data_IF_781929838285
#
_entry.id   IF_781929838285
#
_cell.length_a   1.000
_cell.length_b   1.000
_cell.length_c   1.000
_cell.angle_alpha   90.00
_cell.angle_beta   90.00
_cell.angle_gamma   90.00
#
_symmetry.space_group_name_H-M   'P 1'
#
loop_
_entity.id
_entity.type
_entity.pdbx_description
1 polymer ?
#
# COMPACT_ATOMS: atom_id res chain seq x y z
N UNK A 1 7.68 3.43 25.43
CA UNK A 1 6.52 2.99 25.37
C UNK A 1 5.51 4.25 25.11
N UNK A 2 4.61 3.77 24.37
CA UNK A 2 3.17 4.85 23.44
C UNK A 2 3.07 5.31 23.83
N UNK A 3 2.35 6.49 23.84
CA UNK A 3 0.95 7.16 24.58
C UNK A 3 -0.07 6.01 25.00
N UNK A 4 -0.44 5.37 23.97
CA UNK A 4 -1.45 4.81 23.80
C UNK A 4 -0.60 3.10 24.91
N UNK A 5 -0.06 2.88 25.01
CA UNK A 5 0.89 1.81 25.65
C UNK A 5 0.31 2.34 27.09
N UNK A 6 0.94 3.49 27.58
CA UNK A 6 0.53 4.05 28.69
C UNK A 6 -0.53 4.40 29.18
N UNK A 7 -1.58 4.79 27.98
CA UNK A 7 -3.04 4.65 28.38
C UNK A 7 -3.57 3.59 28.66
N UNK A 8 -3.06 2.39 27.59
CA UNK A 8 -3.55 0.88 28.17
C UNK A 8 -3.27 0.67 29.54
N UNK A 9 -2.06 0.69 29.44
CA UNK A 9 -1.69 0.44 31.45
C UNK A 9 -2.41 1.28 32.16
N UNK A 10 -2.39 2.47 31.64
CA UNK A 10 -3.33 2.99 33.22
C UNK A 10 -4.79 2.67 33.30
N UNK A 11 -4.99 2.14 31.79
CA UNK A 11 -6.80 1.95 32.15
C UNK A 11 -6.68 0.36 32.50
N UNK A 12 -5.48 -0.99 32.28
CA UNK A 12 -5.13 -1.79 32.91
C UNK A 12 -5.16 -1.75 34.20
N UNK A 13 -4.07 -0.36 34.73
CA UNK A 13 -3.85 -0.14 36.61
C UNK A 13 -5.45 -0.35 36.97
N UNK A 14 -6.16 0.59 36.20
CA UNK A 14 -7.30 0.77 36.79
C UNK A 14 -8.33 -0.28 36.65
N UNK A 15 -8.24 -0.67 35.54
CA UNK A 15 -9.34 -1.85 35.94
C UNK A 15 -8.86 -3.31 36.94
N UNK A 16 -7.50 -3.55 36.96
CA UNK A 16 -6.62 -4.06 37.83
C UNK A 16 -7.32 -3.80 39.49
N UNK A 17 -7.19 -2.43 39.91
CA UNK A 17 -7.34 -1.72 40.96
C UNK A 17 -8.96 -1.71 41.36
N UNK A 18 -9.57 -1.36 40.49
CA UNK A 18 -11.42 -2.02 40.36
C UNK A 18 -11.96 -3.14 40.61
N UNK A 19 -11.45 -4.11 40.12
CA UNK A 19 -11.73 -5.81 40.18
C UNK A 19 -10.45 -6.50 41.29
N UNK A 20 -10.00 -5.81 42.14
CA UNK A 20 -9.31 -6.58 43.15
C UNK A 20 -10.00 -7.09 44.52
N UNK A 21 -11.38 -6.57 44.32
CA UNK A 21 -12.10 -6.71 45.48
C UNK A 21 -12.93 -8.13 46.08
N UNK A 22 -11.95 -9.66 45.03
CA UNK A 22 -11.80 -11.02 45.19
C UNK A 22 -10.83 -11.84 45.69
N UNK A 23 -9.26 -10.86 46.22
CA UNK A 23 -8.38 -11.57 46.70
C UNK A 23 -8.21 -10.81 47.68
N UNK A 24 -8.21 -11.72 48.88
CA UNK A 24 -8.14 -10.99 50.15
C UNK A 24 -6.29 -10.81 50.30
N UNK A 25 -5.52 -9.97 50.87
CA UNK A 25 -4.26 -9.67 51.13
C UNK A 25 -3.30 -8.76 50.47
N UNK A 26 -3.41 -7.83 49.67
CA UNK A 26 -2.57 -6.79 50.13
C UNK A 26 -3.22 -5.38 49.58
N UNK A 27 -4.47 -4.76 49.90
CA UNK A 27 -4.75 -3.82 49.65
C UNK A 27 -3.57 -2.92 49.65
N UNK A 28 -3.27 -2.39 47.94
CA UNK A 28 -2.38 -1.55 48.21
C UNK A 28 -2.85 -0.30 48.42
N UNK A 29 -1.03 0.26 49.10
CA UNK A 29 -1.03 1.19 49.79
C UNK A 29 -1.49 2.47 49.21
N UNK A 30 -2.18 3.47 49.87
CA UNK A 30 -2.29 4.82 48.71
C UNK A 30 -0.68 5.00 48.30
N UNK A 31 -0.03 5.45 49.09
CA UNK A 31 1.65 5.39 48.64
C UNK A 31 2.27 4.81 47.91
N UNK A 32 1.75 3.48 47.68
CA UNK A 32 2.06 2.66 46.59
C UNK A 32 1.37 3.06 44.92
N UNK A 33 -0.03 3.45 45.44
CA UNK A 33 -1.05 3.62 44.26
C UNK A 33 -0.31 5.01 43.57
N UNK A 34 0.16 6.35 44.79
CA UNK A 34 0.69 7.39 44.30
C UNK A 34 2.00 7.43 43.45
N UNK A 35 2.88 6.61 44.07
CA UNK A 35 4.41 6.03 43.64
C UNK A 35 4.45 5.22 42.13
N UNK A 36 3.09 4.34 41.91
CA UNK A 36 3.02 4.08 40.52
C UNK A 36 2.82 4.73 39.61
N UNK A 37 1.65 5.66 39.95
CA UNK A 37 1.03 7.18 39.17
C UNK A 37 1.88 7.54 38.62
N UNK A 38 2.81 8.22 39.72
CA UNK A 38 4.23 8.96 39.55
C UNK A 38 5.15 8.53 38.74
N UNK A 39 5.90 7.53 38.68
CA UNK A 39 6.15 6.80 37.92
C UNK A 39 6.01 6.35 36.76
N UNK A 40 4.64 5.67 36.70
CA UNK A 40 3.90 6.07 35.51
C UNK A 40 4.31 7.21 34.39
N UNK A 41 3.76 8.67 35.31
CA UNK A 41 3.60 9.66 34.59
C UNK A 41 4.88 10.61 34.25
N UNK A 42 6.18 9.78 35.20
CA UNK A 42 7.13 10.42 35.23
C UNK A 42 8.16 9.36 34.21
N UNK A 43 7.71 8.40 33.73
CA UNK A 43 8.00 7.60 32.73
C UNK A 43 7.43 7.76 31.55
N UNK A 44 6.41 8.31 31.58
CA UNK A 44 5.62 9.11 30.23
C UNK A 44 6.53 10.10 29.66
N UNK A 45 7.43 9.57 28.60
CA UNK A 45 7.43 11.09 27.85
C UNK A 45 6.48 11.65 26.85
N UNK A 46 6.20 12.68 27.12
CA UNK A 46 4.88 13.60 26.18
C UNK A 46 5.33 13.41 24.92
N UNK A 47 5.18 12.49 24.29
CA UNK A 47 5.22 11.86 22.46
C UNK A 47 4.54 13.16 21.73
N UNK A 48 3.55 13.39 22.12
CA UNK A 48 2.56 14.56 21.70
C UNK A 48 3.35 15.45 21.51
N UNK A 49 4.02 16.35 22.60
CA UNK A 49 4.67 17.85 23.13
C UNK A 49 6.25 17.04 21.93
N UNK A 50 7.08 16.02 22.25
CA UNK A 50 7.79 15.43 21.14
C UNK A 50 7.74 15.77 19.49
N UNK A 51 6.41 15.22 19.37
CA UNK A 51 5.76 15.48 17.73
C UNK A 51 5.87 16.55 17.31
N UNK A 52 5.06 17.71 18.45
CA UNK A 52 5.13 19.20 18.39
C UNK A 52 6.35 19.93 17.62
N UNK A 53 7.51 19.79 18.97
CA UNK A 53 8.68 20.08 18.45
C UNK A 53 9.53 19.96 17.43
N UNK A 54 9.21 18.64 17.15
CA UNK A 54 10.16 18.15 16.06
C UNK A 54 9.47 18.96 14.84
N UNK A 55 7.97 18.99 14.36
CA UNK A 55 7.01 19.06 13.24
C UNK A 55 7.40 20.46 13.29
N UNK A 56 7.30 21.54 14.05
CA UNK A 56 7.80 23.06 14.46
C UNK A 56 9.09 23.13 13.87
N UNK A 57 10.16 22.08 14.24
CA UNK A 57 11.30 22.44 13.81
C UNK A 57 11.97 21.93 12.50
N UNK A 58 11.02 21.20 11.94
CA UNK A 58 11.29 20.79 10.36
C UNK A 58 10.27 22.00 9.12
N UNK A 59 9.56 22.04 10.22
CA UNK A 59 8.42 23.21 9.16
C UNK A 59 9.80 24.95 9.18
N UNK A 60 10.47 25.08 10.14
CA UNK A 60 11.16 26.11 10.34
C UNK A 60 12.44 25.82 9.28
N UNK A 61 12.95 24.75 9.26
CA UNK A 61 14.51 24.33 8.61
C UNK A 61 14.28 24.18 7.02
N UNK A 62 12.27 24.04 6.45
CA UNK A 62 12.43 23.72 5.71
C UNK A 62 11.66 25.36 4.84
N UNK A 63 11.79 26.15 5.33
CA UNK A 63 11.71 27.59 5.12
C UNK A 63 12.85 28.41 4.81
N UNK A 64 13.89 27.76 4.96
CA UNK A 64 15.37 28.22 5.08
C UNK A 64 15.55 27.59 3.49
N UNK A 65 17.01 28.85 2.83
CA UNK A 65 16.92 28.76 1.49
C UNK A 65 17.83 27.16 1.05
N UNK A 66 18.51 27.18 2.29
CA UNK A 66 19.57 25.93 2.42
C UNK A 66 18.97 24.82 3.71
N UNK A 67 18.17 23.51 3.54
CA UNK A 67 17.74 23.21 4.67
C UNK A 67 18.88 22.11 4.65
N UNK A 68 19.48 22.52 5.92
CA UNK A 68 20.06 21.40 6.55
C UNK A 68 20.20 19.62 6.22
N UNK A 69 20.40 18.86 5.45
CA UNK A 69 20.02 17.51 5.05
C UNK A 69 19.88 16.83 6.16
N UNK A 70 21.07 16.63 6.77
CA UNK A 70 21.13 15.94 7.94
C UNK A 70 20.19 16.04 9.74
N UNK A 71 19.80 17.42 9.69
CA UNK A 71 19.13 18.05 10.25
C UNK A 71 17.24 17.78 9.94
N UNK A 72 17.10 17.78 8.70
CA UNK A 72 15.67 17.39 7.81
C UNK A 72 15.77 15.61 8.30
N UNK A 73 16.57 14.85 8.29
CA UNK A 73 16.74 13.54 8.16
C UNK A 73 16.07 13.09 9.27
N UNK A 74 16.94 13.56 10.52
CA UNK A 74 17.05 13.76 12.00
C UNK A 74 15.42 13.65 12.38
N UNK A 75 15.14 15.08 12.15
CA UNK A 75 13.58 15.36 12.45
C UNK A 75 12.57 14.41 11.96
N UNK A 76 12.65 14.43 10.62
CA UNK A 76 12.07 13.00 9.74
C UNK A 76 11.98 11.68 9.96
N UNK A 77 12.55 10.88 10.91
CA UNK A 77 12.81 9.74 11.46
C UNK A 77 12.57 9.54 12.72
N UNK A 78 12.71 11.31 13.47
CA UNK A 78 12.21 11.11 14.87
C UNK A 78 10.10 11.16 14.44
N UNK A 79 9.47 11.89 13.37
CA UNK A 79 8.30 11.85 13.28
C UNK A 79 7.59 10.33 12.76
N UNK A 80 8.74 10.00 11.78
CA UNK A 80 8.45 8.74 11.53
C UNK A 80 8.34 7.81 12.95
N UNK A 81 9.29 7.61 13.71
CA UNK A 81 8.82 6.84 14.39
C UNK A 81 7.99 6.93 15.31
N UNK A 82 7.80 8.44 15.58
CA UNK A 82 6.54 8.82 16.51
C UNK A 82 4.83 8.41 15.63
N UNK A 83 5.30 8.57 14.68
CA UNK A 83 3.54 8.25 13.51
C UNK A 83 3.27 6.82 13.10
N UNK A 84 3.77 5.89 13.76
CA UNK A 84 4.14 4.21 13.68
C UNK A 84 2.93 4.40 14.64
N UNK A 85 2.05 5.20 15.56
CA UNK A 85 1.21 5.18 16.77
C UNK A 85 0.40 5.81 15.76
N UNK A 86 -1.11 5.24 15.57
CA UNK A 86 -1.93 6.13 14.81
C UNK A 86 -2.30 7.35 15.29
N UNK A 87 -2.80 6.94 16.61
CA UNK A 87 -2.87 8.33 17.34
C UNK A 87 -2.17 9.32 17.36
N UNK A 88 -0.76 9.52 17.78
CA UNK A 88 0.20 10.29 17.05
C UNK A 88 0.01 10.88 15.69
N UNK A 89 -0.02 9.78 14.59
CA UNK A 89 -0.24 10.23 13.10
C UNK A 89 -1.82 10.75 12.84
N UNK A 90 -2.46 10.66 14.08
CA UNK A 90 -3.82 12.13 14.00
C UNK A 90 -3.39 13.16 14.66
N UNK A 91 -2.82 13.17 15.24
CA UNK A 91 -2.29 14.18 15.84
C UNK A 91 -1.01 15.13 15.18
N UNK A 92 -0.10 14.36 14.28
CA UNK A 92 0.50 15.15 13.33
C UNK A 92 -0.07 15.96 12.64
N UNK A 93 -1.40 15.30 12.11
CA UNK A 93 -2.16 16.46 11.24
C UNK A 93 -3.17 17.68 11.95
N UNK A 94 -3.16 17.32 13.27
CA UNK A 94 -3.97 18.48 13.69
C UNK A 94 -2.79 19.23 14.61
N UNK A 95 -1.67 19.23 14.01
CA UNK A 95 -0.82 20.16 15.07
C UNK A 95 -0.13 20.63 13.59
N UNK A 96 -0.77 20.53 12.48
CA UNK A 96 -0.36 21.31 11.38
C UNK A 96 0.57 20.76 10.19
N UNK A 97 0.96 19.36 10.47
CA UNK A 97 1.80 18.63 9.97
C UNK A 97 1.65 18.00 8.17
N UNK A 98 0.04 18.29 7.53
CA UNK A 98 -0.48 18.38 6.72
C UNK A 98 0.64 19.41 5.61
N UNK A 99 0.89 20.50 6.43
CA UNK A 99 1.74 21.79 5.88
C UNK A 99 2.78 21.18 5.12
N UNK A 100 3.66 20.23 5.84
CA UNK A 100 4.66 20.20 6.14
C UNK A 100 5.04 19.00 4.83
N UNK A 101 3.92 18.21 4.86
CA UNK A 101 3.93 17.17 3.95
C UNK A 101 3.06 17.54 2.50
N UNK A 102 2.70 18.42 2.62
CA UNK A 102 2.71 19.66 1.07
C UNK A 102 3.81 20.39 0.81
N UNK A 103 4.78 20.97 2.00
CA UNK A 103 5.90 21.66 1.39
C UNK A 103 7.01 20.78 0.85
N UNK A 104 6.89 19.55 1.64
CA UNK A 104 7.51 18.76 0.75
C UNK A 104 7.19 17.97 -0.02
N UNK A 105 6.03 17.60 -0.65
CA UNK A 105 5.77 16.74 -1.72
C UNK A 105 6.20 17.66 -2.79
N UNK A 106 5.69 19.13 -2.87
CA UNK A 106 5.35 20.42 -3.80
C UNK A 106 7.08 20.80 -4.23
N UNK A 107 7.12 21.34 -2.97
CA UNK A 107 8.61 21.79 -3.09
C UNK A 107 9.65 22.01 -2.33
N UNK A 108 9.67 20.61 -1.93
CA UNK A 108 11.05 19.71 -1.25
C UNK A 108 11.91 19.70 -2.45
N UNK A 109 13.20 19.16 -2.08
CA UNK A 109 14.04 18.72 -2.97
C UNK A 109 14.39 17.74 -3.10
N UNK A 110 14.75 16.76 -4.09
CA UNK A 110 14.85 15.73 -4.65
C UNK A 110 15.01 14.66 -3.85
N UNK A 111 15.78 15.01 -3.05
CA UNK A 111 16.57 13.57 -1.96
C UNK A 111 15.52 13.54 -0.97
N UNK A 112 14.79 14.14 -0.73
CA UNK A 112 13.69 14.11 0.42
C UNK A 112 12.63 13.64 -0.31
N UNK A 113 12.13 13.38 -1.06
CA UNK A 113 11.46 12.77 -2.19
C UNK A 113 10.54 11.60 -1.39
N UNK A 114 11.69 10.15 -1.54
CA UNK A 114 11.52 9.50 -0.78
C UNK A 114 10.89 8.69 0.80
N UNK A 115 11.80 9.91 1.38
CA UNK A 115 11.29 10.17 3.35
C UNK A 115 9.76 10.56 2.79
N UNK A 116 9.41 11.79 2.40
CA UNK A 116 8.50 12.73 2.36
C UNK A 116 7.26 11.32 2.04
N UNK A 117 7.77 10.48 0.78
CA UNK A 117 6.52 9.37 0.60
C UNK A 117 6.58 8.40 1.39
N UNK A 118 7.43 8.26 2.49
CA UNK A 118 7.36 7.32 3.39
C UNK A 118 6.64 7.83 4.26
N UNK A 119 6.51 8.83 4.75
CA UNK A 119 5.81 9.64 5.82
C UNK A 119 4.20 9.65 5.68
N UNK A 120 3.96 9.83 4.03
CA UNK A 120 2.62 9.92 3.45
C UNK A 120 1.81 8.40 3.65
N UNK A 121 2.99 7.46 3.64
CA UNK A 121 2.43 5.78 3.95
C UNK A 121 2.35 5.80 5.13
N UNK A 122 3.21 6.07 6.24
CA UNK A 122 3.18 5.56 7.40
C UNK A 122 1.99 6.24 7.88
N UNK A 123 1.71 7.69 7.92
CA UNK A 123 0.48 8.28 8.50
C UNK A 123 -0.88 7.66 7.83
N UNK A 124 -0.70 7.55 6.53
CA UNK A 124 -2.18 7.03 6.16
C UNK A 124 -2.18 5.67 5.92
N UNK A 125 -1.48 4.46 6.74
CA UNK A 125 -1.19 3.19 6.68
C UNK A 125 -3.01 2.78 8.09
N UNK A 126 -3.30 1.77 7.37
CA UNK A 126 -4.70 1.76 8.23
C UNK A 126 -5.36 3.14 8.79
N UNK A 127 -5.53 4.42 8.05
CA UNK A 127 -5.53 5.02 9.05
C UNK A 127 -6.53 5.87 8.26
N UNK A 128 -8.21 5.51 8.36
CA UNK A 128 -9.59 6.38 7.31
C UNK A 128 -9.18 7.56 7.02
N UNK A 129 -9.07 8.61 8.69
CA UNK A 129 -8.97 9.47 9.11
C UNK A 129 -7.62 10.62 8.57
N UNK A 130 -6.29 10.36 8.57
CA UNK A 130 -5.37 10.40 7.59
C UNK A 130 -5.93 10.04 5.77
N UNK A 131 -6.20 8.98 5.43
CA UNK A 131 -6.65 8.86 4.19
C UNK A 131 -7.30 9.66 3.80
N UNK A 132 -8.48 10.29 4.28
CA UNK A 132 -9.48 11.13 4.01
C UNK A 132 -8.76 12.24 4.01
N UNK A 133 -8.44 13.02 4.98
CA UNK A 133 -7.15 14.19 5.17
C UNK A 133 -6.48 14.72 3.41
N UNK A 134 -5.41 13.37 3.42
CA UNK A 134 -4.76 13.72 2.68
C UNK A 134 -5.00 13.33 0.97
N UNK A 135 -6.76 12.56 1.30
CA UNK A 135 -7.20 12.70 -0.28
C UNK A 135 -8.11 13.94 -0.56
N UNK A 136 -8.52 14.94 0.28
CA UNK A 136 -9.00 16.27 1.03
C UNK A 136 -7.71 17.11 -0.48
N UNK A 137 -6.87 17.07 0.19
CA UNK A 137 -5.27 17.86 -0.18
C UNK A 137 -4.93 17.79 -1.05
N UNK A 138 -5.46 16.60 -2.15
CA UNK A 138 -4.73 15.99 -3.68
C UNK A 138 -3.40 15.69 -3.41
N UNK A 139 -2.74 14.95 -2.49
CA UNK A 139 -1.97 13.97 -1.89
C UNK A 139 -1.95 13.09 -3.10
N UNK A 140 -2.78 12.44 -2.56
CA UNK A 140 -2.80 11.42 -4.02
C UNK A 140 -2.67 11.64 -5.56
N UNK A 141 -3.26 12.24 -6.24
CA UNK A 141 -2.89 13.08 -7.43
C UNK A 141 -1.45 13.36 -7.31
N UNK A 142 -0.76 14.24 -6.63
CA UNK A 142 0.61 14.67 -6.94
C UNK A 142 1.14 13.27 -6.77
N UNK A 143 1.01 12.57 -5.91
CA UNK A 143 1.80 10.90 -5.63
C UNK A 143 2.14 9.99 -7.37
N UNK A 144 0.28 9.93 -8.04
CA UNK A 144 0.34 9.58 -9.26
C UNK A 144 1.27 10.40 -10.19
N UNK A 145 1.38 11.75 -10.04
CA UNK A 145 1.57 12.44 -11.13
C UNK A 145 3.35 12.74 -11.16
N UNK A 146 3.93 11.90 -9.97
CA UNK A 146 5.27 11.59 -9.84
C UNK A 146 6.04 10.52 -9.97
N UNK A 147 5.21 9.13 -10.36
CA UNK A 147 5.07 7.79 -10.77
C UNK A 147 6.31 8.37 -12.43
N UNK A 148 5.86 8.77 -13.00
CA UNK A 148 6.02 8.21 -14.65
C UNK A 148 7.26 9.05 -14.93
N UNK A 149 8.14 9.44 -13.84
CA UNK A 149 8.88 10.46 -13.90
C UNK A 149 10.24 9.92 -13.13
N UNK A 150 9.98 9.01 -11.99
CA UNK A 150 10.74 8.63 -10.96
C UNK A 150 11.27 7.53 -11.30
N UNK A 151 12.81 7.99 -11.40
CA UNK A 151 13.72 6.86 -11.72
C UNK A 151 14.38 6.09 -11.02
N UNK A 152 14.34 6.95 -9.80
CA UNK A 152 14.92 6.19 -8.53
C UNK A 152 14.26 4.73 -7.77
N UNK A 153 14.67 3.67 -7.98
CA UNK A 153 14.15 2.49 -7.47
C UNK A 153 13.93 3.03 -6.14
N UNK A 154 14.65 3.21 -5.13
CA UNK A 154 14.18 3.57 -3.73
C UNK A 154 12.95 4.17 -3.62
N UNK A 155 12.64 5.52 -4.49
CA UNK A 155 12.22 6.54 -4.39
C UNK A 155 10.48 5.91 -4.93
N UNK A 156 10.65 5.28 -5.98
CA UNK A 156 9.68 4.31 -6.54
C UNK A 156 8.99 3.46 -5.52
N UNK A 157 9.64 2.46 -4.98
CA UNK A 157 9.20 1.59 -3.67
C UNK A 157 8.48 2.31 -2.66
N UNK A 158 9.20 3.52 -2.29
CA UNK A 158 8.12 4.50 -1.44
C UNK A 158 6.82 5.25 -1.74
N UNK A 159 7.32 5.67 -3.27
CA UNK A 159 5.63 6.06 -3.84
C UNK A 159 4.87 4.72 -4.03
N UNK A 160 5.18 3.77 -4.39
CA UNK A 160 3.94 2.61 -4.79
C UNK A 160 3.42 2.75 -3.14
N UNK A 161 4.35 2.29 -2.22
CA UNK A 161 4.03 2.07 -0.93
C UNK A 161 3.00 3.10 -0.26
N UNK A 162 3.46 4.66 -0.55
CA UNK A 162 2.52 5.92 -0.14
C UNK A 162 0.96 5.47 -0.83
N UNK A 163 1.18 5.48 -2.10
CA UNK A 163 -0.40 5.14 -3.00
C UNK A 163 -0.77 3.90 -2.39
N UNK A 164 -0.39 2.80 -2.46
CA UNK A 164 -0.91 1.52 -1.51
C UNK A 164 -1.32 1.88 -0.12
N UNK A 165 -1.07 2.90 0.77
CA UNK A 165 -1.54 2.86 2.18
C UNK A 165 -2.29 4.39 1.92
N UNK A 166 -2.56 5.52 0.89
CA UNK A 166 -3.43 6.35 0.81
C UNK A 166 -4.82 5.23 0.04
N UNK A 167 -4.87 4.06 -0.42
CA UNK A 167 -6.25 3.59 -1.62
C UNK A 167 -6.61 2.25 -0.95
N UNK A 168 -5.60 1.31 -0.10
CA UNK A 168 -6.49 0.50 0.34
C UNK A 168 -6.97 0.38 1.39
N UNK A 169 -8.15 -0.53 1.28
CA UNK A 169 -8.92 -0.47 2.58
C UNK A 169 -10.39 0.65 2.63
N UNK A 170 -9.53 1.35 2.00
CA UNK A 170 -10.34 2.96 1.53
C UNK A 170 -11.07 3.02 0.59
N UNK A 171 -12.40 2.67 0.08
CA UNK A 171 -12.94 2.82 -1.08
C UNK A 171 -12.78 4.54 -1.63
N UNK A 172 -12.98 5.77 -0.89
CA UNK A 172 -13.16 6.87 -1.83
C UNK A 172 -11.40 7.03 -2.61
N UNK A 173 -10.53 6.48 -1.21
CA UNK A 173 -9.27 6.36 -2.34
C UNK A 173 -9.12 5.87 -3.41
N UNK A 174 -9.26 4.68 -3.68
CA UNK A 174 -9.71 3.73 -5.01
C UNK A 174 -10.32 4.33 -5.45
N UNK A 175 -11.56 4.74 -5.53
CA UNK A 175 -12.10 5.60 -6.59
C UNK A 175 -11.58 6.47 -7.12
N UNK A 176 -10.60 7.43 -6.71
CA UNK A 176 -10.40 8.56 -6.85
C UNK A 176 -8.92 8.27 -7.64
N UNK A 177 -7.90 7.49 -6.93
CA UNK A 177 -6.99 6.44 -8.12
C UNK A 177 -7.49 5.84 -9.41
N UNK A 178 -8.05 5.08 -9.50
CA UNK A 178 -9.14 4.91 -10.63
C UNK A 178 -9.48 6.27 -11.34
N UNK A 179 -10.26 6.96 -10.82
CA UNK A 179 -10.83 8.42 -11.85
C UNK A 179 -9.07 9.03 -12.43
N UNK A 180 -8.24 9.34 -11.43
CA UNK A 180 -7.03 9.69 -12.17
C UNK A 180 -6.22 8.71 -12.99
N UNK A 181 -6.38 7.36 -13.59
CA UNK A 181 -5.49 6.63 -14.09
C UNK A 181 -4.76 5.78 -13.71
N UNK A 182 -4.51 5.22 -12.32
CA UNK A 182 -3.58 5.31 -11.60
C UNK A 182 -3.22 3.75 -11.97
N UNK A 183 -4.39 2.94 -12.69
CA UNK A 183 -3.96 1.39 -13.38
C UNK A 183 -2.70 1.65 -14.15
N UNK A 184 -3.19 2.89 -14.86
CA UNK A 184 -2.23 2.97 -16.07
C UNK A 184 -0.91 3.58 -15.74
N UNK A 185 -0.64 4.52 -14.38
CA UNK A 185 0.27 4.47 -14.20
C UNK A 185 1.24 3.96 -13.33
N UNK A 186 0.57 3.15 -12.44
CA UNK A 186 1.24 2.01 -11.83
C UNK A 186 1.92 0.66 -13.37
N UNK A 187 0.57 0.37 -14.22
CA UNK A 187 1.58 -0.38 -15.05
C UNK A 187 2.92 0.37 -16.04
N UNK A 188 2.16 1.89 -16.75
CA UNK A 188 3.58 2.33 -17.07
C UNK A 188 5.17 2.16 -16.17
N UNK A 189 4.91 1.96 -15.12
CA UNK A 189 6.25 2.17 -14.40
C UNK A 189 6.81 0.69 -14.35
N UNK A 190 6.01 -0.63 -14.52
CA UNK A 190 6.28 -2.35 -14.36
C UNK A 190 6.61 -2.16 -16.16
N UNK A 191 6.01 -1.21 -17.26
CA UNK A 191 6.51 -1.99 -18.67
C UNK A 191 7.87 -1.34 -18.56
N UNK A 192 8.21 -0.18 -18.04
CA UNK A 192 9.63 0.79 -18.46
C UNK A 192 10.56 0.29 -17.23
N UNK A 193 10.29 -0.59 -16.42
CA UNK A 193 11.16 -1.77 -15.60
C UNK A 193 11.51 -3.11 -16.18
N UNK A 194 10.90 -2.88 -17.40
CA UNK A 194 11.08 -4.47 -18.62
C UNK A 194 12.43 -3.76 -19.50
N UNK A 195 13.11 -2.62 -19.77
CA UNK A 195 14.30 -1.94 -20.16
C UNK A 195 15.41 -2.02 -19.40
N UNK A 196 15.60 -3.25 -19.86
CA UNK A 196 16.93 -4.02 -19.34
C UNK A 196 18.11 -3.47 -19.55
N UNK A 197 18.40 -2.79 -20.57
CA UNK A 197 19.31 -1.64 -20.57
C UNK A 197 19.21 -0.31 -19.94
N UNK A 198 18.14 -0.08 -19.26
CA UNK A 198 18.18 1.04 -18.65
C UNK A 198 18.20 0.56 -17.19
N UNK A 199 17.87 -0.60 -16.69
CA UNK A 199 17.91 -0.85 -15.28
C UNK A 199 18.35 -2.20 -15.42
N UNK A 200 20.01 -2.48 -15.19
CA UNK A 200 20.95 -3.63 -15.29
C UNK A 200 20.51 -4.46 -13.98
N UNK A 201 20.07 -4.04 -12.57
CA UNK A 201 19.89 -4.85 -11.81
C UNK A 201 18.69 -5.38 -11.44
N UNK A 202 18.40 -6.96 -12.31
CA UNK A 202 17.69 -7.06 -12.23
C UNK A 202 16.65 -7.52 -10.80
N UNK A 203 17.74 -7.72 -9.71
CA UNK A 203 16.91 -8.17 -8.55
C UNK A 203 16.17 -6.89 -8.04
N UNK A 204 16.88 -5.77 -7.90
CA UNK A 204 16.13 -4.22 -7.10
C UNK A 204 14.90 -4.27 -8.72
N UNK A 205 15.12 -4.30 -9.19
CA UNK A 205 13.79 -4.19 -10.13
C UNK A 205 12.94 -5.04 -10.02
N UNK A 206 13.05 -6.50 -9.66
CA UNK A 206 11.82 -7.11 -9.15
C UNK A 206 11.00 -7.16 -7.95
N UNK A 207 11.72 -6.37 -6.95
CA UNK A 207 10.96 -6.04 -6.05
C UNK A 207 10.26 -4.80 -6.10
N UNK A 208 10.45 -3.77 -6.94
CA UNK A 208 9.32 -2.71 -7.85
C UNK A 208 8.60 -3.11 -8.43
N UNK A 209 8.46 -4.21 -9.35
CA UNK A 209 7.70 -4.76 -10.07
C UNK A 209 6.74 -6.08 -8.95
N UNK A 210 7.05 -6.29 -8.28
CA UNK A 210 6.50 -7.36 -7.46
C UNK A 210 5.59 -6.07 -6.52
N UNK A 211 5.65 -4.97 -5.92
CA UNK A 211 4.95 -4.15 -4.88
C UNK A 211 4.29 -3.79 -6.28
N UNK A 212 4.42 -2.99 -7.27
CA UNK A 212 3.33 -2.92 -8.28
C UNK A 212 2.32 -4.05 -8.72
N UNK A 213 2.75 -5.02 -9.12
CA UNK A 213 1.70 -5.81 -9.36
C UNK A 213 0.95 -6.02 -7.77
N UNK A 214 1.33 -6.57 -6.59
CA UNK A 214 0.69 -6.71 -5.87
C UNK A 214 -0.23 -5.46 -5.60
N UNK A 215 -0.17 -3.99 -5.67
CA UNK A 215 -0.94 -3.38 -5.47
C UNK A 215 -2.18 -3.05 -6.64
N UNK A 216 -1.59 -3.29 -7.71
CA UNK A 216 -2.98 -3.67 -8.68
C UNK A 216 -4.13 -4.76 -8.28
N UNK A 217 -3.34 -5.89 -7.86
CA UNK A 217 -4.06 -7.09 -7.37
C UNK A 217 -5.14 -6.51 -6.37
N UNK A 218 -4.81 -5.76 -5.26
CA UNK A 218 -5.72 -5.49 -4.32
C UNK A 218 -6.75 -4.37 -4.85
N UNK A 219 -5.89 -3.35 -5.47
CA UNK A 219 -7.04 -2.43 -6.21
C UNK A 219 -8.01 -2.99 -7.29
N UNK A 220 -7.56 -3.78 -7.89
CA UNK A 220 -8.62 -4.28 -8.87
C UNK A 220 -9.79 -5.20 -7.85
N UNK A 221 -9.78 -5.46 -6.86
CA UNK A 221 -10.68 -6.70 -6.05
C UNK A 221 -11.56 -5.50 -5.07
N UNK A 222 -10.86 -4.06 -4.77
CA UNK A 222 -11.38 -3.12 -4.24
C UNK A 222 -12.15 -2.12 -5.26
N UNK A 223 -11.75 -1.88 -6.19
CA UNK A 223 -12.56 -1.39 -7.54
C UNK A 223 -14.09 -2.04 -7.43
N UNK A 224 -13.85 -3.68 -8.01
CA UNK A 224 -15.19 -4.20 -8.61
C UNK A 224 -15.93 -3.81 -7.49
N UNK A 225 -15.90 -3.53 -6.26
CA UNK A 225 -16.78 -3.43 -4.91
C UNK A 225 -17.55 -1.56 -5.70
N UNK A 226 -16.91 -0.80 -6.63
CA UNK A 226 -17.29 0.74 -7.00
C UNK A 226 -18.50 0.57 -8.05
N UNK A 227 -19.28 1.06 -7.78
CA UNK A 227 -19.90 1.04 -9.00
C UNK A 227 -19.75 1.59 -9.86
N UNK A 228 -19.66 1.47 -11.62
CA UNK A 228 -19.36 2.36 -12.64
C UNK A 228 -17.39 2.11 -12.55
N UNK A 229 -17.00 1.74 -11.81
CA UNK A 229 -15.25 1.02 -11.89
C UNK A 229 -14.86 0.49 -13.04
N UNK A 230 -15.57 -0.56 -13.36
CA UNK A 230 -15.47 -1.27 -14.40
C UNK A 230 -14.77 -0.36 -15.77
N UNK A 231 -15.81 0.36 -16.29
CA UNK A 231 -14.97 0.95 -17.40
C UNK A 231 -13.82 1.28 -17.02
N UNK A 232 -13.48 1.86 -16.16
CA UNK A 232 -11.86 3.04 -15.71
C UNK A 232 -10.53 1.57 -16.35
N UNK A 233 -11.36 0.33 -15.91
CA UNK A 233 -10.35 -0.94 -16.46
C UNK A 233 -10.58 -1.61 -17.04
N UNK A 234 -11.49 -1.56 -17.97
CA UNK A 234 -11.32 -2.21 -18.83
C UNK A 234 -10.71 -2.48 -19.89
N UNK A 235 -9.63 -1.96 -20.51
CA UNK A 235 -8.21 -1.95 -21.07
C UNK A 235 -7.01 -2.62 -20.54
N UNK A 236 -7.67 -2.86 -18.92
CA UNK A 236 -6.40 -3.63 -17.72
C UNK A 236 -6.02 -4.91 -18.62
N UNK A 237 -7.08 -5.86 -18.68
CA UNK A 237 -6.51 -7.12 -19.33
C UNK A 237 -5.47 -7.20 -20.00
N UNK A 238 -6.03 -6.50 -21.34
CA UNK A 238 -4.75 -6.23 -22.83
C UNK A 238 -3.30 -6.03 -21.94
N UNK A 239 -2.98 -4.94 -21.37
CA UNK A 239 -1.96 -4.66 -20.46
C UNK A 239 -1.27 -5.72 -19.92
N UNK A 240 -2.29 -5.98 -18.90
CA UNK A 240 -1.71 -7.30 -18.04
C UNK A 240 -0.85 -8.58 -18.77
N UNK A 241 -2.05 -8.85 -19.44
CA UNK A 241 -1.44 -10.01 -20.44
C UNK A 241 -0.09 -9.70 -21.32
N UNK A 242 0.41 -8.42 -21.95
CA UNK A 242 1.40 -7.71 -22.62
C UNK A 242 2.64 -8.07 -21.58
N UNK A 243 2.23 -7.70 -20.24
CA UNK A 243 2.97 -7.67 -19.56
C UNK A 243 3.85 -8.76 -18.53
N UNK A 244 3.09 -9.90 -18.95
CA UNK A 244 3.28 -11.24 -18.59
C UNK A 244 3.97 -12.17 -19.76
N UNK A 245 3.41 -11.74 -21.12
CA UNK A 245 4.30 -11.81 -22.12
C UNK A 245 5.72 -11.37 -22.26
N UNK A 246 6.08 -10.27 -21.89
CA UNK A 246 7.52 -9.76 -21.58
C UNK A 246 7.86 -10.52 -20.36
N UNK A 247 7.49 -10.98 -19.34
CA UNK A 247 7.92 -11.16 -18.16
C UNK A 247 8.64 -12.56 -18.24
N UNK A 248 10.09 -12.76 -17.55
CA UNK A 248 11.23 -14.25 -17.79
C UNK A 248 9.91 -15.69 -17.16
N UNK A 249 9.47 -14.73 -16.18
CA UNK A 249 8.70 -15.57 -15.21
C UNK A 249 7.03 -15.25 -14.76
N UNK A 250 6.39 -16.26 -14.81
CA UNK A 250 5.05 -15.85 -13.88
C UNK A 250 5.13 -15.04 -12.95
N UNK A 251 4.75 -14.06 -13.10
CA UNK A 251 3.32 -13.35 -11.52
C UNK A 251 2.51 -13.85 -11.28
N UNK A 252 2.66 -13.94 -10.02
CA UNK A 252 1.38 -14.71 -9.17
C UNK A 252 0.10 -13.34 -9.24
N UNK A 253 0.61 -12.33 -8.98
CA UNK A 253 -0.69 -11.73 -8.78
C UNK A 253 -0.92 -10.49 -10.28
N UNK A 254 -0.28 -10.95 -11.21
CA UNK A 254 -0.89 -10.17 -12.30
C UNK A 254 -1.79 -11.49 -13.18
N UNK A 255 -1.61 -12.55 -12.96
CA UNK A 255 -2.47 -13.52 -13.04
C UNK A 255 -3.91 -13.91 -12.55
N UNK A 256 -3.49 -13.53 -10.87
CA UNK A 256 -4.64 -13.39 -10.36
C UNK A 256 -5.31 -11.91 -10.82
N UNK A 257 -4.95 -10.40 -10.99
CA UNK A 257 -5.59 -10.16 -11.84
C UNK A 257 -5.91 -10.04 -13.11
N UNK A 258 -5.40 -10.95 -14.01
CA UNK A 258 -6.19 -11.16 -15.04
C UNK A 258 -7.37 -11.93 -15.21
N UNK A 259 -7.54 -12.97 -13.82
CA UNK A 259 -8.44 -13.24 -13.75
C UNK A 259 -9.87 -12.83 -13.31
N UNK A 260 -9.61 -11.97 -12.17
CA UNK A 260 -10.24 -11.54 -11.72
C UNK A 260 -11.16 -10.85 -12.39
N UNK A 261 -10.36 -9.73 -13.76
CA UNK A 261 -10.73 -8.63 -14.23
C UNK A 261 -11.66 -9.29 -15.58
N UNK A 262 -11.25 -10.86 -16.16
CA UNK A 262 -11.70 -11.14 -16.98
C UNK A 262 -13.26 -12.16 -16.87
N UNK A 263 -13.27 -12.26 -15.33
CA UNK A 263 -14.30 -13.13 -14.68
C UNK A 263 -15.29 -12.45 -14.28
N UNK A 264 -15.01 -10.49 -13.94
CA UNK A 264 -15.58 -9.75 -13.14
C UNK A 264 -16.27 -10.05 -11.92
N UNK A 265 -15.63 -11.12 -11.24
CA UNK A 265 -15.51 -11.00 -10.18
C UNK A 265 -14.92 -10.13 -8.89
N UNK A 266 -15.43 -10.45 -8.14
CA UNK A 266 -14.69 -9.48 -6.79
C UNK A 266 -13.44 -9.90 -5.95
N UNK A 267 -13.06 -11.40 -5.93
CA UNK A 267 -12.08 -11.76 -5.39
C UNK A 267 -11.44 -12.89 -6.04
N UNK A 268 -10.08 -12.97 -6.20
CA UNK A 268 -9.42 -14.28 -6.66
C UNK A 268 -9.94 -15.74 -6.28
N UNK A 269 -10.70 -16.20 -5.50
CA UNK A 269 -11.83 -17.25 -4.91
C UNK A 269 -12.95 -17.46 -5.68
N UNK A 270 -13.36 -16.36 -6.04
CA UNK A 270 -14.95 -16.24 -6.66
C UNK A 270 -14.14 -16.52 -8.11
N UNK A 271 -13.23 -15.77 -8.45
CA UNK A 271 -12.65 -15.92 -10.52
C UNK A 271 -11.97 -17.28 -10.26
N UNK A 272 -11.31 -18.16 -9.12
CA UNK A 272 -11.51 -19.65 -9.89
C UNK A 272 -12.40 -20.55 -9.67
N UNK A 273 -13.35 -19.89 -9.09
CA UNK A 273 -14.46 -21.04 -8.65
C UNK A 273 -15.40 -21.06 -10.01
N UNK A 274 -15.57 -19.51 -9.82
CA UNK A 274 -16.66 -19.52 -11.42
C UNK A 274 -16.28 -19.96 -12.96
N UNK A 275 -15.14 -20.14 -12.52
CA UNK A 275 -14.44 -20.81 -13.75
C UNK A 275 -13.98 -22.51 -13.82
N UNK A 276 -14.52 -22.83 -12.51
CA UNK A 276 -14.87 -24.54 -12.31
C UNK A 276 -16.38 -24.80 -12.23
N UNK A 277 -17.28 -23.75 -12.16
CA UNK A 277 -18.59 -23.71 -12.06
C UNK A 277 -19.14 -24.51 -13.72
N UNK A 278 -19.50 -25.46 -14.36
CA UNK A 278 -20.31 -25.83 -15.34
C UNK A 278 -21.60 -25.21 -15.41
N UNK A 279 -21.32 -23.77 -16.76
CA UNK A 279 -22.26 -22.95 -17.02
C UNK A 279 -21.73 -21.16 -17.38
N UNK A 280 -20.43 -20.92 -16.88
CA UNK A 280 -19.81 -19.46 -17.28
C UNK A 280 -20.54 -18.77 -18.40
N UNK A 281 -21.48 -18.37 -18.33
CA UNK A 281 -21.65 -17.33 -19.67
C UNK A 281 -20.83 -16.20 -19.48
N UNK A 282 -20.00 -15.90 -20.32
CA UNK A 282 -19.25 -14.27 -20.30
C UNK A 282 -20.91 -13.32 -20.96
N UNK A 283 -20.86 -12.63 -19.30
CA UNK A 283 -21.70 -10.93 -19.93
C UNK A 283 -21.15 -10.42 -21.01
N UNK A 284 -21.71 -9.90 -22.22
CA UNK A 284 -21.54 -9.10 -22.86
C UNK A 284 -20.25 -7.77 -22.28
N UNK A 285 -20.73 -7.35 -21.21
CA UNK A 285 -20.15 -6.31 -20.69
C UNK A 285 -18.00 -6.95 -19.81
N UNK A 286 -18.44 -8.13 -19.58
CA UNK A 286 -16.93 -8.40 -19.52
C UNK A 286 -15.95 -7.99 -20.05
N UNK A 287 -14.92 -7.61 -19.25
CA UNK A 287 -13.56 -7.33 -20.42
C UNK A 287 -13.36 -8.54 -21.06
N UNK A 288 -12.77 -8.27 -22.65
CA UNK A 288 -12.20 -9.34 -23.45
C UNK A 288 -10.52 -9.26 -23.53
N UNK A 289 -9.73 -9.77 -23.80
CA UNK A 289 -8.51 -9.98 -24.20
C UNK A 289 -8.68 -9.62 -26.09
N UNK A 290 -8.07 -8.88 -26.93
CA UNK A 290 -8.28 -8.71 -27.87
C UNK A 290 -8.01 -9.61 -28.83
N UNK A 291 -8.25 -10.17 -29.79
CA UNK A 291 -7.80 -11.80 -30.90
C UNK A 291 -6.31 -11.78 -30.61
N UNK A 292 -5.47 -11.28 -31.28
CA UNK A 292 -3.96 -10.88 -31.11
C UNK A 292 -3.36 -11.32 -30.03
N UNK A 293 -3.66 -10.47 -29.00
CA UNK A 293 -3.06 -11.11 -27.51
C UNK A 293 -3.55 -12.23 -26.88
N UNK A 294 -4.97 -12.62 -27.05
CA UNK A 294 -5.48 -13.66 -26.70
C UNK A 294 -4.80 -14.80 -27.07
N UNK A 295 -4.18 -14.89 -28.67
CA UNK A 295 -3.55 -15.72 -29.19
C UNK A 295 -2.05 -16.28 -28.60
N UNK A 296 -1.41 -15.19 -28.82
CA UNK A 296 0.08 -14.90 -27.77
C UNK A 296 0.39 -15.69 -26.89
N UNK A 297 -0.60 -14.68 -25.64
CA UNK A 297 -0.92 -15.55 -24.64
C UNK A 297 -1.53 -16.93 -23.95
N UNK A 298 -2.83 -17.39 -24.81
CA UNK A 298 -2.95 -18.80 -24.91
C UNK A 298 -1.79 -19.91 -25.11
N UNK A 299 -0.46 -18.99 -26.67
CA UNK A 299 0.15 -20.22 -26.46
C UNK A 299 1.50 -19.78 -25.25
N UNK A 300 1.43 -18.57 -24.55
CA UNK A 300 2.56 -18.43 -23.48
C UNK A 300 2.00 -19.37 -22.17
N UNK A 301 0.36 -19.40 -21.77
CA UNK A 301 0.16 -20.00 -20.76
C UNK A 301 0.04 -21.13 -20.92
N UNK A 302 0.52 -22.16 -22.32
CA UNK A 302 0.25 -23.37 -22.36
C UNK A 302 2.07 -23.86 -22.36
N UNK A 303 3.01 -22.75 -22.55
CA UNK A 303 4.39 -23.09 -22.17
C UNK A 303 4.76 -23.20 -20.77
N UNK A 304 3.97 -22.03 -20.44
CA UNK A 304 4.18 -22.18 -18.60
C UNK A 304 3.88 -23.23 -17.67
N UNK A 305 2.57 -23.25 -17.88
CA UNK A 305 2.25 -25.04 -17.59
C UNK A 305 2.73 -26.13 -17.84
N UNK A 306 3.76 -26.16 -19.10
CA UNK A 306 4.84 -27.57 -18.85
C UNK A 306 5.89 -27.14 -18.10
N UNK A 307 6.17 -25.86 -18.30
CA UNK A 307 7.53 -25.59 -17.04
C UNK A 307 7.06 -25.47 -15.84
N UNK A 308 6.27 -25.45 -15.36
CA UNK A 308 5.95 -25.57 -13.79
C UNK A 308 5.86 -26.73 -13.52
N UNK A 309 4.75 -27.76 -14.31
CA UNK A 309 4.16 -29.13 -13.70
C UNK A 309 5.52 -29.84 -13.85
N UNK A 310 6.64 -29.57 -14.50
CA UNK A 310 7.75 -30.25 -14.07
C UNK A 310 8.75 -30.24 -13.40
N UNK A 311 8.50 -28.30 -12.49
CA UNK A 311 9.47 -28.39 -11.29
C UNK A 311 8.95 -28.63 -10.19
N UNK A 312 7.47 -29.84 -9.55
CA UNK A 312 7.38 -29.97 -8.44
C UNK A 312 7.09 -29.09 -7.04
N UNK A 313 7.90 -28.03 -7.00
CA UNK A 313 7.43 -27.00 -6.18
C UNK A 313 6.17 -26.70 -5.76
N UNK A 314 5.89 -27.08 -4.22
CA UNK A 314 4.78 -26.88 -3.60
C UNK A 314 4.57 -24.90 -3.83
N UNK A 315 5.33 -24.03 -4.02
CA UNK A 315 5.22 -22.46 -3.90
C UNK A 315 4.69 -22.46 -5.56
N UNK A 316 4.94 -22.90 -6.25
CA UNK A 316 4.20 -22.76 -7.48
C UNK A 316 2.92 -23.35 -7.05
N UNK A 317 1.77 -23.91 -6.14
CA UNK A 317 0.48 -24.47 -6.79
C UNK A 317 -0.59 -23.18 -7.03
N UNK A 318 -0.31 -21.90 -6.51
CA UNK A 318 -1.04 -21.07 -7.08
C UNK A 318 -1.22 -20.54 -8.55
N UNK A 319 0.19 -20.34 -8.60
CA UNK A 319 0.75 -20.25 -10.29
C UNK A 319 0.06 -21.56 -11.00
N UNK A 320 -0.19 -22.90 -10.78
CA UNK A 320 -0.61 -23.90 -11.65
C UNK A 320 -2.06 -24.14 -11.70
N UNK A 321 -2.69 -23.11 -10.29
CA UNK A 321 -4.24 -22.93 -10.32
C UNK A 321 -4.40 -21.90 -11.37
N UNK A 322 -3.76 -20.97 -11.01
CA UNK A 322 -4.25 -19.61 -12.07
C UNK A 322 -4.45 -19.86 -13.43
N UNK A 323 -2.90 -20.61 -13.69
CA UNK A 323 -2.84 -20.37 -15.27
C UNK A 323 -3.48 -21.31 -15.61
N UNK A 324 -3.96 -22.93 -14.62
CA UNK A 324 -4.79 -23.49 -15.10
C UNK A 324 -5.89 -23.06 -15.83
N UNK A 325 -6.47 -21.91 -14.67
CA UNK A 325 -8.09 -21.29 -14.93
C UNK A 325 -8.05 -20.40 -16.07
N UNK A 326 -6.78 -19.72 -16.24
CA UNK A 326 -7.25 -18.86 -17.54
C UNK A 326 -7.03 -19.75 -18.48
N UNK A 327 -6.47 -20.66 -18.96
CA UNK A 327 -6.42 -21.60 -20.04
C UNK A 327 -7.93 -21.96 -20.52
N UNK A 328 -8.38 -22.33 -19.40
CA UNK A 328 -9.80 -23.04 -19.64
C UNK A 328 -10.39 -21.60 -20.08
N UNK A 329 -10.36 -20.46 -19.75
CA UNK A 329 -11.34 -19.32 -20.06
C UNK A 329 -11.12 -18.61 -21.24
N UNK A 330 -9.75 -19.13 -21.75
CA UNK A 330 -8.83 -18.65 -22.64
C UNK A 330 -9.55 -19.68 -23.91
N UNK A 331 -10.03 -21.12 -23.40
CA UNK A 331 -10.47 -21.90 -24.58
C UNK A 331 -11.69 -22.04 -24.78
N UNK A 332 -13.05 -20.84 -24.24
CA UNK A 332 -14.08 -20.93 -24.34
C UNK A 332 -14.28 -19.42 -25.15
#
# INVERSE_FOLDING_TARGET
MSENEVRNLKEVLRFSLQHSDGMCETGMDPETVAWLREALSSASVDLTKELRDSVDSLHQILESEDPQESKVRLLLDNILSLTEDIDLANDFFRIGGCNILLRMLYKGPPWLRADCCQLVANVTQNNPNAQSLCLQKNVLAKLLEMLPDEEDLRCLKKLLLAISCSTRGFLPGVKIFSDLRGFEAVSGVMFRLLDSKKYPDASSVRHVQDKAAFLIFCLVQEAAMIPGSADNIRWLPDKLAHLLLQSPTPQEHLLGCLLIVLTGSSSIDAAVDVENSHGFSRTLSSPVLSTEVRAQFSSWLCAQDKCISSGGDSADFELRTYIGALRRLLST
#
